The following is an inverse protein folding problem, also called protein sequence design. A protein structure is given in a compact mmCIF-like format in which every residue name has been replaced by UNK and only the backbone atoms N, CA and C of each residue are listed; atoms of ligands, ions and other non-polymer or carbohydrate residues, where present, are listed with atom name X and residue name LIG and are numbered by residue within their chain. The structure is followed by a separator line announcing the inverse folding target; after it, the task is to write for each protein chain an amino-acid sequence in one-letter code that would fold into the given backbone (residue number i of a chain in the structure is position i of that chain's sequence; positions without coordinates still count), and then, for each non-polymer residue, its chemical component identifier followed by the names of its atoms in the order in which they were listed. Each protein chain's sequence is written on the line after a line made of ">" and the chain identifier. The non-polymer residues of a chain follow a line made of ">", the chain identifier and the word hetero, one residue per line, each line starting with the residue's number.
data_IF_647858850548
#
_entry.id   IF_647858850548
#
_cell.length_a   1.000
_cell.length_b   1.000
_cell.length_c   1.000
_cell.angle_alpha   90.00
_cell.angle_beta   90.00
_cell.angle_gamma   90.00
#
_symmetry.space_group_name_H-M   'P 1'
#
loop_
_entity.id
_entity.type
_entity.pdbx_description
1 polymer ?
#
# COMPACT_ATOMS: atom_id res chain seq x y z
N UNK A 1 16.79 10.41 5.16
CA UNK A 1 15.69 10.93 3.59
C UNK A 1 14.86 9.77 3.30
N UNK A 2 15.08 8.43 3.74
CA UNK A 2 14.23 7.49 4.01
C UNK A 2 13.18 7.98 5.14
N UNK A 3 13.57 7.93 6.26
CA UNK A 3 12.78 8.03 7.35
C UNK A 3 11.51 9.18 7.15
N UNK A 4 11.81 10.36 5.94
CA UNK A 4 10.68 11.47 6.30
C UNK A 4 9.68 10.83 4.98
N UNK A 5 9.98 9.96 4.01
CA UNK A 5 9.10 9.42 3.78
C UNK A 5 7.98 8.48 4.10
N UNK A 6 8.78 7.67 4.75
CA UNK A 6 7.92 6.72 5.50
C UNK A 6 6.97 7.35 6.24
N UNK A 7 7.28 8.49 7.18
CA UNK A 7 6.60 9.06 8.26
C UNK A 7 5.30 9.90 7.71
N UNK A 8 5.80 10.48 6.58
CA UNK A 8 4.90 11.29 5.56
C UNK A 8 3.57 10.19 4.82
N UNK A 9 4.12 9.04 4.33
CA UNK A 9 3.37 8.65 4.18
C UNK A 9 1.96 8.05 5.39
N UNK A 10 2.74 7.66 6.49
CA UNK A 10 1.92 7.03 7.74
C UNK A 10 1.04 8.35 8.18
N UNK A 11 1.31 9.32 8.36
CA UNK A 11 0.59 10.61 8.85
C UNK A 11 -0.73 10.58 7.12
N UNK A 12 -0.39 10.76 6.09
CA UNK A 12 -1.80 10.71 5.45
C UNK A 12 -2.17 9.39 5.43
N UNK A 13 -2.30 8.24 5.81
CA UNK A 13 -2.73 7.53 5.96
C UNK A 13 -3.82 7.25 7.26
N UNK A 14 -3.27 8.33 8.26
CA UNK A 14 -3.60 8.14 9.17
C UNK A 14 -5.21 9.50 9.72
N UNK A 15 -4.56 10.48 8.54
CA UNK A 15 -5.57 11.80 8.38
C UNK A 15 -6.55 10.72 7.47
N UNK A 16 -6.29 9.98 6.60
CA UNK A 16 -7.15 9.38 5.73
C UNK A 16 -8.02 8.61 6.39
N UNK A 17 -7.85 7.43 7.29
CA UNK A 17 -8.40 6.79 7.83
C UNK A 17 -9.81 7.55 8.94
N UNK A 18 -9.12 8.37 9.81
CA UNK A 18 -9.93 9.18 10.31
C UNK A 18 -10.79 10.36 9.44
N UNK A 19 -10.91 10.12 8.40
CA UNK A 19 -11.87 10.88 7.63
C UNK A 19 -12.53 10.02 6.43
N UNK A 20 -12.70 8.74 7.49
CA UNK A 20 -13.62 7.83 6.07
C UNK A 20 -12.89 7.45 4.81
N UNK A 21 -11.84 7.16 4.84
CA UNK A 21 -10.78 6.89 3.87
C UNK A 21 -11.21 6.12 3.35
N UNK A 22 -11.83 6.25 1.69
CA UNK A 22 -12.80 5.56 1.18
C UNK A 22 -11.64 4.23 0.11
N UNK A 23 -12.22 3.01 0.17
CA UNK A 23 -11.13 1.91 -0.78
C UNK A 23 -10.78 1.94 -1.82
N UNK A 24 -10.88 3.05 -2.30
CA UNK A 24 -10.25 3.19 -3.95
C UNK A 24 -9.35 3.93 -3.32
N UNK A 25 -9.42 5.09 -2.46
CA UNK A 25 -8.03 5.76 -2.45
C UNK A 25 -7.11 5.35 -1.39
N UNK A 26 -7.42 4.24 -0.45
CA UNK A 26 -6.75 3.78 -0.14
C UNK A 26 -5.85 2.83 -1.09
N UNK A 27 -6.11 1.96 -2.43
CA UNK A 27 -5.82 1.37 -3.32
C UNK A 27 -4.63 2.54 -3.79
N UNK A 28 -5.03 3.47 -3.77
CA UNK A 28 -4.34 4.61 -4.81
C UNK A 28 -3.21 4.27 -3.83
N UNK A 29 -3.17 4.68 -2.63
CA UNK A 29 -2.10 4.52 -1.47
C UNK A 29 -1.05 3.62 -1.32
N UNK A 30 -2.03 2.07 -1.75
CA UNK A 30 -0.70 1.07 -1.56
C UNK A 30 -0.37 0.87 -3.22
N UNK A 31 -0.31 1.62 -3.81
CA UNK A 31 0.74 2.19 -4.91
C UNK A 31 1.61 3.05 -4.76
N UNK A 32 0.87 3.81 -4.09
CA UNK A 32 1.96 5.09 -3.70
C UNK A 32 3.37 4.47 -3.24
N UNK A 33 2.55 3.43 -1.87
CA UNK A 33 3.63 2.74 -1.34
C UNK A 33 4.79 1.79 -1.88
N UNK A 34 4.09 0.75 -2.69
CA UNK A 34 5.26 0.54 -3.72
C UNK A 34 6.22 0.76 -4.18
N UNK A 35 5.75 1.61 -5.21
CA UNK A 35 6.44 2.52 -5.60
C UNK A 35 7.43 3.29 -5.30
N UNK A 36 6.78 3.75 -3.83
CA UNK A 36 8.52 3.86 -2.56
C UNK A 36 9.24 2.89 -2.38
N UNK A 37 8.62 1.96 -2.17
CA UNK A 37 9.68 0.63 -1.70
C UNK A 37 10.52 -0.27 -2.88
N UNK A 38 9.87 0.18 -4.34
CA UNK A 38 10.39 -0.89 -5.41
C UNK A 38 11.68 0.89 -5.59
N UNK A 39 11.63 1.87 -5.56
CA UNK A 39 12.70 2.80 -5.41
C UNK A 39 13.49 2.76 -4.52
N UNK A 40 13.46 2.39 -2.69
CA UNK A 40 14.19 2.53 -1.89
C UNK A 40 13.98 4.04 -1.33
N UNK A 41 12.52 4.45 -1.75
CA UNK A 41 12.47 5.79 -0.63
C UNK A 41 12.02 5.25 0.64
N UNK A 42 11.43 4.12 0.64
CA UNK A 42 11.42 3.21 2.54
C UNK A 42 11.99 1.72 2.13
N UNK A 43 12.16 1.13 3.23
CA UNK A 43 12.38 -0.23 2.92
C UNK A 43 10.92 -1.16 2.68
N UNK A 44 11.47 -2.54 2.24
CA UNK A 44 10.05 -3.00 1.93
C UNK A 44 9.02 -3.82 3.43
N UNK A 45 10.41 -3.58 5.15
CA UNK A 45 9.42 -3.42 6.11
C UNK A 45 8.32 -2.34 6.15
N UNK A 46 9.26 -1.32 6.22
CA UNK A 46 8.40 -0.21 6.13
C UNK A 46 7.30 -0.24 5.22
N UNK A 47 7.43 -0.56 4.28
CA UNK A 47 5.86 -0.36 2.89
C UNK A 47 4.77 -1.45 3.52
N UNK A 48 5.57 -2.91 4.35
CA UNK A 48 3.90 -3.63 4.85
C UNK A 48 3.73 -3.15 6.16
N UNK A 49 4.52 -2.16 6.64
CA UNK A 49 4.00 -1.45 7.81
C UNK A 49 2.86 -0.59 7.31
N UNK A 50 3.32 0.05 6.32
CA UNK A 50 2.39 0.70 5.68
C UNK A 50 0.74 0.43 5.10
N UNK A 51 1.54 -0.72 4.31
CA UNK A 51 0.37 -1.47 3.69
C UNK A 51 -0.62 -2.00 4.69
N UNK A 52 -0.73 -2.63 6.22
CA UNK A 52 -0.93 -3.27 7.24
C UNK A 52 -2.08 -1.72 7.69
N UNK A 53 -1.30 -0.82 7.85
CA UNK A 53 -2.06 0.26 8.24
C UNK A 53 -3.63 0.57 7.31
N UNK A 54 -3.44 0.57 6.21
CA UNK A 54 -4.61 0.71 5.08
C UNK A 54 -5.56 -0.57 5.32
N UNK A 55 -5.43 -1.67 5.75
CA UNK A 55 -6.78 -2.69 6.54
C UNK A 55 -7.42 -3.15 4.97
N UNK A 56 -6.52 -3.03 3.90
CA UNK A 56 -7.23 -3.41 2.31
C UNK A 56 -7.78 -5.31 2.24
N UNK A 57 -6.69 -5.75 3.48
CA UNK A 57 -6.96 -7.50 4.09
C UNK A 57 -8.42 -7.54 4.20
N UNK A 58 -8.91 -6.71 4.82
CA UNK A 58 -10.04 -7.05 5.62
C UNK A 58 -11.08 -6.76 4.89
N UNK A 59 -11.01 -5.97 3.89
CA UNK A 59 -12.18 -4.85 2.69
C UNK A 59 -11.79 -5.74 1.26
N UNK A 60 -11.31 -6.68 0.94
CA UNK A 60 -10.97 -7.02 -0.24
C UNK A 60 -10.89 -8.61 0.04
N UNK A 61 -11.89 -9.31 -0.46
CA UNK A 61 -12.23 -10.51 -0.51
C UNK A 61 -10.85 -11.54 -1.06
N UNK A 62 -10.45 -11.07 -2.11
CA UNK A 62 -9.17 -11.75 -2.96
C UNK A 62 -7.51 -10.67 -3.00
N UNK A 63 -7.36 -10.09 -1.88
CA UNK A 63 -6.46 -9.31 -1.40
C UNK A 63 -5.11 -9.74 -1.86
N UNK A 64 -5.05 -10.96 -1.27
CA UNK A 64 -4.04 -11.99 -1.88
C UNK A 64 -3.35 -12.16 -2.91
N UNK A 65 -4.00 -11.96 -3.95
CA UNK A 65 -3.76 -11.91 -5.40
C UNK A 65 -3.34 -10.63 -5.51
N UNK A 66 -4.17 -9.71 -5.73
CA UNK A 66 -3.97 -7.93 -5.65
C UNK A 66 -2.41 -8.15 -5.33
N UNK A 67 -2.19 -8.72 -4.51
CA UNK A 67 -1.02 -8.38 -3.42
C UNK A 67 0.33 -8.74 -4.28
N UNK A 68 -0.36 -10.03 -4.55
CA UNK A 68 1.21 -10.98 -5.53
C UNK A 68 0.90 -10.48 -7.18
N UNK A 69 0.04 -9.36 -7.70
CA UNK A 69 0.16 -8.92 -9.02
C UNK A 69 0.87 -7.30 -8.78
N UNK A 70 0.43 -6.65 -7.61
CA UNK A 70 1.31 -5.25 -7.01
C UNK A 70 2.65 -5.62 -7.24
N UNK A 71 3.03 -6.55 -6.48
CA UNK A 71 4.16 -6.78 -6.06
C UNK A 71 5.15 -7.53 -6.86
N UNK A 72 4.47 -8.88 -7.63
CA UNK A 72 5.52 -9.50 -9.08
C UNK A 72 5.44 -8.72 -10.05
N UNK A 73 4.63 -7.94 -10.51
CA UNK A 73 4.04 -7.24 -11.57
C UNK A 73 3.72 -7.70 -12.60
N UNK A 74 3.60 -9.55 -12.56
CA UNK A 74 2.88 -10.26 -13.51
C UNK A 74 1.29 -10.27 -13.07
N UNK A 75 0.91 -9.95 -14.39
CA UNK A 75 -1.11 -10.15 -14.75
C UNK A 75 -1.16 -11.45 -14.85
N UNK A 76 -1.89 -12.10 -13.63
CA UNK A 76 -2.18 -13.25 -14.22
C UNK A 76 -3.51 -13.15 -15.06
N UNK A 77 -3.48 -13.14 -16.06
CA UNK A 77 -5.19 -13.13 -17.47
C UNK A 77 -5.14 -14.77 -16.75
N UNK A 78 -5.99 -14.76 -16.36
CA UNK A 78 -7.04 -16.31 -16.52
C UNK A 78 -7.29 -16.51 -18.14
N UNK A 79 -6.10 -17.89 -18.64
CA UNK A 79 -6.72 -18.33 -19.96
C UNK A 79 -7.96 -19.00 -20.24
#
# INVERSE_FOLDING_TARGET
>A
MQDSTFEDMKERIEIGLSNDFPVQSRLIMLGEIFCAATHGLISLKQGYELEDLLGLKDLIEDYGKIRQIGFSGEFVSAA
#
